data_IF_312153382890
#
_entry.id   IF_312153382890
#
_cell.length_a   1.000
_cell.length_b   1.000
_cell.length_c   1.000
_cell.angle_alpha   90.00
_cell.angle_beta   90.00
_cell.angle_gamma   90.00
#
_symmetry.space_group_name_H-M   'P 1'
#
loop_
_entity.id
_entity.type
_entity.pdbx_description
1 polymer ?
#
# COMPACT_ATOMS: atom_id res chain seq x y z
N UNK A 1 1.90 -2.52 -21.36
CA UNK A 1 1.87 -2.23 -20.50
C UNK A 1 1.85 -0.21 -19.58
N UNK A 2 1.33 -0.41 -18.71
CA UNK A 2 1.37 0.78 -18.21
C UNK A 2 2.72 1.96 -18.20
N UNK A 3 2.72 3.28 -18.26
CA UNK A 3 4.05 3.95 -18.78
C UNK A 3 4.37 4.02 -17.34
N UNK A 4 4.35 4.08 -16.02
CA UNK A 4 5.03 3.75 -15.11
C UNK A 4 5.83 2.58 -14.47
N UNK A 5 5.00 1.57 -14.87
CA UNK A 5 5.91 0.37 -14.40
C UNK A 5 6.76 0.10 -15.31
N UNK A 6 7.13 0.88 -16.52
CA UNK A 6 8.18 0.52 -18.08
C UNK A 6 9.41 1.56 -17.74
N UNK A 7 9.15 2.68 -16.71
CA UNK A 7 9.77 4.05 -16.02
C UNK A 7 10.58 3.07 -14.90
N UNK A 8 10.05 2.65 -14.02
CA UNK A 8 10.45 1.89 -13.18
C UNK A 8 11.65 0.52 -13.82
N UNK A 9 10.96 0.06 -14.04
CA UNK A 9 12.13 -1.11 -14.68
C UNK A 9 13.68 -0.05 -15.66
N UNK A 10 13.35 0.61 -16.49
CA UNK A 10 14.38 1.46 -17.32
C UNK A 10 15.44 2.11 -16.01
N UNK A 11 14.77 2.61 -14.94
CA UNK A 11 15.47 3.21 -13.59
C UNK A 11 16.35 2.15 -13.07
N UNK A 12 15.85 0.80 -12.64
CA UNK A 12 17.08 -0.11 -12.20
C UNK A 12 18.16 -0.32 -13.35
N UNK A 13 17.64 -0.73 -14.39
CA UNK A 13 18.64 -0.90 -15.64
C UNK A 13 19.93 0.10 -15.42
N UNK A 14 19.24 1.51 -15.27
CA UNK A 14 20.00 2.60 -15.77
C UNK A 14 20.77 3.03 -14.59
N UNK A 15 20.35 2.66 -12.97
CA UNK A 15 21.17 3.34 -12.03
C UNK A 15 21.51 1.66 -10.81
N UNK A 16 21.39 0.66 -11.88
CA UNK A 16 21.78 -0.01 -11.48
C UNK A 16 23.32 -0.76 -10.59
N UNK A 17 24.00 0.35 -10.98
CA UNK A 17 25.45 0.09 -10.40
C UNK A 17 25.58 0.92 -8.84
N UNK A 18 24.36 2.05 -8.62
CA UNK A 18 24.12 2.79 -7.39
C UNK A 18 23.32 2.26 -6.82
N UNK A 19 22.36 1.51 -7.21
CA UNK A 19 21.21 1.07 -6.12
C UNK A 19 22.10 0.06 -5.34
N UNK A 20 22.00 0.33 -4.19
CA UNK A 20 22.47 -0.62 -3.09
C UNK A 20 21.10 -1.90 -2.55
N UNK A 21 20.05 -1.68 -2.45
CA UNK A 21 18.98 -2.33 -1.92
C UNK A 21 17.95 -2.19 -3.00
N UNK A 22 17.46 -2.95 -3.22
CA UNK A 22 15.47 -3.00 -3.98
C UNK A 22 14.94 -3.90 -2.39
N UNK A 23 13.76 -3.39 -2.19
CA UNK A 23 12.60 -3.89 -1.61
C UNK A 23 11.57 -3.38 -2.09
N UNK A 24 11.11 -4.86 -2.72
CA UNK A 24 9.61 -4.81 -2.93
C UNK A 24 8.59 -5.00 -1.99
N UNK A 25 7.50 -3.87 -2.39
CA UNK A 25 5.69 -4.30 -0.59
C UNK A 25 4.88 -5.02 -2.01
N UNK A 26 4.60 -6.01 -1.24
CA UNK A 26 3.39 -6.81 -2.27
C UNK A 26 2.15 -7.00 -0.99
N UNK A 27 0.65 -6.05 -1.79
CA UNK A 27 -0.41 -6.71 -0.94
C UNK A 27 -0.33 -7.77 -1.54
N UNK A 28 -0.75 -8.70 0.00
CA UNK A 28 -0.67 -9.80 -0.29
C UNK A 28 -2.29 -10.90 0.87
N UNK A 29 -3.35 -10.68 0.05
CA UNK A 29 -4.47 -11.02 0.72
C UNK A 29 -4.97 -12.46 0.17
N UNK A 30 -5.25 -12.38 1.60
CA UNK A 30 -6.59 -13.57 1.43
C UNK A 30 -8.20 -14.01 0.93
N UNK A 31 -8.54 -14.31 0.31
CA UNK A 31 -9.89 -14.16 -0.51
C UNK A 31 -10.75 -13.79 0.70
N UNK A 32 -11.33 -14.28 1.60
CA UNK A 32 -12.12 -13.52 2.55
C UNK A 32 -11.39 -12.64 3.33
N UNK A 33 -11.23 -11.66 2.97
CA UNK A 33 -10.26 -10.35 3.47
C UNK A 33 -11.68 -9.16 3.83
N UNK A 34 -11.88 -8.71 4.91
CA UNK A 34 -13.17 -7.53 5.54
C UNK A 34 -12.85 -6.36 4.13
N UNK A 35 -12.23 -6.18 3.39
CA UNK A 35 -11.62 -4.64 1.96
C UNK A 35 -12.34 -5.43 1.24
N UNK A 36 -12.93 -7.32 0.91
CA UNK A 36 -13.60 -7.75 -0.41
C UNK A 36 -14.80 -8.00 0.43
N UNK A 37 -15.48 -8.14 -1.30
CA UNK A 37 -17.40 -8.14 -1.18
C UNK A 37 -17.66 -9.21 -0.59
N UNK A 38 -16.63 -10.41 -0.83
CA UNK A 38 -17.19 -11.79 0.25
C UNK A 38 -17.06 -11.98 1.35
N UNK A 39 -16.64 -11.06 2.03
CA UNK A 39 -16.67 -10.80 3.52
C UNK A 39 -18.26 -10.61 4.19
N UNK A 40 -19.12 -9.29 3.39
CA UNK A 40 -20.27 -9.01 3.65
C UNK A 40 -21.47 -9.65 2.81
N UNK A 41 -22.63 -9.54 3.23
CA UNK A 41 -23.93 -9.56 2.99
C UNK A 41 -24.85 -8.90 3.08
N UNK A 42 -25.62 -8.50 2.12
CA UNK A 42 -26.99 -7.59 2.74
C UNK A 42 -28.27 -8.49 3.09
N UNK A 43 -29.50 -8.12 3.04
CA UNK A 43 -30.37 -9.22 3.79
C UNK A 43 -31.09 -10.53 2.60
N UNK A 44 -30.68 -10.28 1.22
CA UNK A 44 -30.34 -11.05 0.18
C UNK A 44 -29.55 -11.90 -0.40
N UNK A 45 -28.83 -11.99 1.03
CA UNK A 45 -27.73 -12.67 0.63
C UNK A 45 -26.19 -12.01 -0.24
N UNK A 46 -26.33 -11.42 -0.55
CA UNK A 46 -25.47 -10.58 -2.18
C UNK A 46 -24.64 -9.55 -1.07
N UNK A 47 -23.70 -9.91 -1.86
CA UNK A 47 -22.24 -8.99 -1.77
C UNK A 47 -22.14 -7.79 -2.19
N UNK A 48 -21.90 -6.88 -1.14
CA UNK A 48 -21.80 -5.73 -1.53
C UNK A 48 -20.55 -5.55 -3.04
N UNK A 49 -20.94 -4.98 -4.08
CA UNK A 49 -20.23 -3.80 -5.64
C UNK A 49 -18.81 -3.48 -5.20
N UNK A 50 -17.66 -3.59 -5.58
CA UNK A 50 -16.23 -2.77 -5.77
C UNK A 50 -17.20 -1.63 -5.87
N UNK A 51 -15.84 -0.76 -4.86
CA UNK A 51 -16.10 0.91 -4.51
C UNK A 51 -17.29 0.86 -3.58
N UNK A 52 -17.79 0.20 -3.07
CA UNK A 52 -19.34 0.16 -2.07
C UNK A 52 -18.55 1.17 -0.93
N UNK A 53 -18.88 2.22 -0.23
CA UNK A 53 -18.34 2.85 0.90
C UNK A 53 -19.25 1.71 2.27
N UNK A 54 -19.22 0.68 3.16
CA UNK A 54 -19.63 0.80 4.14
C UNK A 54 -19.06 1.55 5.42
N UNK A 55 -20.26 1.95 6.39
CA UNK A 55 -20.16 2.89 7.13
C UNK A 55 -20.46 1.69 8.38
N UNK A 56 -19.76 2.47 9.62
CA UNK A 56 -20.58 1.70 10.99
C UNK A 56 -22.09 1.83 11.29
N UNK A 57 -22.94 2.58 11.08
CA UNK A 57 -24.17 2.97 10.56
C UNK A 57 -24.90 2.07 9.53
N UNK A 58 -23.97 1.33 8.62
CA UNK A 58 -24.65 0.85 7.38
C UNK A 58 -24.44 -1.30 8.37
N UNK A 59 -23.66 -1.42 9.27
CA UNK A 59 -23.56 -2.53 9.95
C UNK A 59 -24.43 -2.70 11.04
N UNK A 60 -24.79 -1.36 11.37
CA UNK A 60 -25.97 -0.86 12.95
C UNK A 60 -27.55 -1.39 12.51
N UNK A 61 -27.70 -0.44 11.22
CA UNK A 61 -28.79 -1.09 10.39
C UNK A 61 -28.86 -2.00 9.77
N UNK A 62 -27.80 -2.77 9.21
CA UNK A 62 -28.12 -4.01 9.00
C UNK A 62 -28.06 -4.37 7.13
N UNK A 63 -27.81 -3.09 6.66
CA UNK A 63 -27.40 -2.99 5.24
C UNK A 63 -26.65 -3.77 4.68
N UNK A 64 -25.49 -4.02 5.09
CA UNK A 64 -23.92 -4.59 5.43
C UNK A 64 -23.86 -5.58 6.17
N UNK A 65 -24.03 -6.90 6.40
CA UNK A 65 -23.41 -7.72 7.79
C UNK A 65 -21.94 -8.56 7.04
N UNK A 66 -21.26 -8.87 8.34
CA UNK A 66 -20.60 -9.79 7.93
C UNK A 66 -20.78 -11.43 7.65
N UNK A 67 -20.48 -12.22 7.04
CA UNK A 67 -21.08 -13.14 6.42
C UNK A 67 -20.82 -14.32 7.71
N UNK A 68 -19.75 -14.61 8.68
CA UNK A 68 -19.69 -14.86 10.12
C UNK A 68 -20.26 -13.77 10.93
N UNK A 69 -21.59 -14.24 11.62
CA UNK A 69 -22.14 -13.48 12.57
C UNK A 69 -21.02 -12.81 13.65
N UNK A 70 -20.71 -13.81 14.11
CA UNK A 70 -19.55 -13.94 15.15
C UNK A 70 -18.99 -12.38 14.83
N UNK A 71 -18.21 -12.07 14.04
CA UNK A 71 -17.76 -10.71 13.50
C UNK A 71 -18.18 -9.98 13.33
N UNK A 72 -19.55 -9.38 13.76
CA UNK A 72 -20.46 -8.65 13.69
C UNK A 72 -19.96 -7.23 14.55
N UNK A 73 -19.83 -7.65 15.55
CA UNK A 73 -19.13 -6.75 16.97
C UNK A 73 -17.46 -5.83 16.48
N UNK A 74 -16.88 -6.90 15.74
CA UNK A 74 -15.55 -6.64 15.39
C UNK A 74 -15.91 -5.60 14.12
N UNK A 75 -16.41 -5.91 13.17
CA UNK A 75 -16.97 -5.50 11.91
C UNK A 75 -17.21 -3.62 12.39
N UNK A 76 -17.95 -3.40 13.22
CA UNK A 76 -18.74 -2.24 13.87
C UNK A 76 -17.40 -1.53 14.55
N UNK A 77 -16.88 -2.04 15.90
CA UNK A 77 -15.82 -1.36 15.96
C UNK A 77 -14.42 -0.73 15.29
N UNK A 78 -14.30 -2.02 14.04
CA UNK A 78 -12.93 -1.50 12.48
C UNK A 78 -13.51 -0.34 12.18
N UNK A 79 -14.50 -0.53 12.03
CA UNK A 79 -15.46 0.76 10.88
C UNK A 79 -15.49 2.26 11.72
N UNK A 80 -16.13 1.92 12.71
CA UNK A 80 -16.61 2.95 13.81
C UNK A 80 -14.50 3.68 13.89
N UNK A 81 -13.71 3.37 13.94
CA UNK A 81 -11.91 3.36 14.24
C UNK A 81 -11.65 3.88 13.34
N UNK A 82 -12.15 3.63 11.90
CA UNK A 82 -11.89 4.11 10.63
C UNK A 82 -12.82 5.31 10.42
N UNK A 83 -14.14 6.11 10.26
CA UNK A 83 -14.22 6.97 10.88
C UNK A 83 -14.03 7.81 11.58
N UNK A 84 -13.61 7.46 12.65
CA UNK A 84 -12.82 8.27 14.18
C UNK A 84 -11.28 9.02 13.35
N UNK A 85 -10.81 8.14 13.18
CA UNK A 85 -9.13 8.94 12.40
C UNK A 85 -9.62 10.03 11.18
N UNK A 86 -10.95 9.90 10.11
CA UNK A 86 -10.69 10.95 9.54
C UNK A 86 -9.77 10.63 8.02
N UNK A 87 -9.16 9.67 8.58
CA UNK A 87 -8.35 9.05 7.57
C UNK A 87 -8.64 8.09 6.15
N UNK A 88 -9.71 7.10 6.68
CA UNK A 88 -10.18 6.46 5.69
C UNK A 88 -11.58 5.91 5.91
N UNK A 89 -12.80 5.86 5.56
CA UNK A 89 -13.95 4.69 5.60
C UNK A 89 -13.27 3.66 4.60
N UNK A 90 -14.06 2.20 5.30
CA UNK A 90 -14.22 1.17 4.60
C UNK A 90 -14.08 1.24 3.35
N UNK A 91 -13.26 0.84 2.30
CA UNK A 91 -13.87 0.55 0.64
C UNK A 91 -13.76 -0.77 0.38
N UNK A 92 -15.45 -1.36 -0.37
CA UNK A 92 -14.71 -2.93 -0.71
C UNK A 92 -14.20 -2.92 -2.19
N UNK A 93 -13.20 -3.49 -2.17
CA UNK A 93 -12.27 -3.63 -3.58
C UNK A 93 -12.48 -5.02 -4.04
N UNK A 94 -12.48 -4.88 -5.21
CA UNK A 94 -12.94 -6.33 -6.18
C UNK A 94 -11.22 -6.75 -5.56
N UNK A 95 -11.94 -8.07 -5.86
CA UNK A 95 -10.72 -9.15 -5.15
C UNK A 95 -9.42 -8.86 -5.84
N UNK A 96 -8.35 -8.88 -5.24
CA UNK A 96 -7.17 -8.18 -5.78
C UNK A 96 -5.48 -8.80 -4.93
N UNK A 97 -4.85 -9.26 -5.21
CA UNK A 97 -3.36 -9.17 -5.51
C UNK A 97 -3.71 -10.83 -4.50
N UNK A 98 -4.21 -12.00 -4.56
CA UNK A 98 -4.50 -12.96 -3.54
C UNK A 98 -3.88 -13.72 -3.90
N UNK A 99 -3.19 -14.13 -2.69
CA UNK A 99 -1.55 -15.00 -2.09
C UNK A 99 -1.94 -16.16 -3.33
N UNK A 100 -0.72 -16.56 -4.31
CA UNK A 100 -0.80 -17.55 -4.96
C UNK A 100 -1.61 -17.41 -6.67
N UNK A 101 -1.92 -16.29 -6.53
CA UNK A 101 -2.47 -15.99 -7.98
C UNK A 101 -1.93 -15.09 -8.75
N UNK A 102 -1.47 -15.15 -9.96
CA UNK A 102 -0.89 -14.31 -11.22
C UNK A 102 -1.02 -12.98 -10.84
N UNK A 103 -2.60 -12.57 -10.12
CA UNK A 103 -2.48 -11.22 -9.70
C UNK A 103 -1.66 -10.54 -8.46
N UNK A 104 -1.41 -11.37 -7.74
CA UNK A 104 -0.26 -11.26 -6.97
C UNK A 104 1.27 -10.99 -7.08
N UNK A 105 1.51 -11.32 -8.50
CA UNK A 105 3.08 -11.55 -8.45
C UNK A 105 3.02 -10.02 -9.07
N UNK A 106 4.92 -9.56 -8.77
CA UNK A 106 5.10 -8.50 -9.45
C UNK A 106 5.41 -8.30 -11.14
N UNK A 107 5.19 -7.30 -11.38
CA UNK A 107 4.94 -7.30 -12.63
C UNK A 107 6.19 -7.83 -13.82
N UNK A 108 6.18 -8.21 -15.35
CA UNK A 108 7.78 -8.83 -14.95
C UNK A 108 8.62 -8.52 -15.60
N UNK A 109 8.16 -6.99 -16.22
CA UNK A 109 9.62 -6.17 -17.21
C UNK A 109 10.30 -5.44 -15.74
N UNK A 110 9.73 -5.55 -14.52
CA UNK A 110 10.33 -4.75 -13.36
C UNK A 110 10.80 -5.70 -12.17
N UNK A 111 10.16 -7.14 -12.35
CA UNK A 111 10.51 -8.41 -11.60
C UNK A 111 12.14 -8.55 -12.32
N UNK A 112 11.97 -8.87 -13.72
CA UNK A 112 13.58 -9.10 -14.43
C UNK A 112 14.40 -8.34 -14.65
N UNK A 113 14.61 -6.71 -14.17
CA UNK A 113 15.22 -5.84 -13.69
C UNK A 113 16.21 -6.07 -12.67
N UNK A 114 14.97 -6.55 -11.47
CA UNK A 114 15.24 -5.93 -10.28
C UNK A 114 15.83 -8.00 -10.03
N UNK A 115 16.20 -8.95 -10.89
CA UNK A 115 16.64 -9.89 -10.48
C UNK A 115 18.16 -9.91 -10.86
N UNK A 116 18.10 -8.87 -12.47
CA UNK A 116 19.67 -8.95 -13.41
C UNK A 116 20.26 -8.02 -12.37
N UNK A 117 19.47 -6.97 -11.52
CA UNK A 117 20.34 -6.40 -10.55
C UNK A 117 21.09 -7.13 -9.30
N UNK A 118 20.14 -7.99 -9.16
CA UNK A 118 20.60 -9.06 -7.37
C UNK A 118 21.81 -9.60 -7.55
N UNK A 119 21.63 -10.85 -9.23
CA UNK A 119 22.44 -11.12 -10.21
C UNK A 119 24.07 -10.09 -9.54
N UNK A 120 23.74 -9.61 -10.48
CA UNK A 120 25.25 -8.52 -10.79
C UNK A 120 25.59 -7.56 -9.48
N UNK A 121 25.01 -7.11 -8.12
CA UNK A 121 25.19 -6.98 -6.83
C UNK A 121 25.66 -8.24 -6.01
N UNK A 122 25.45 -9.09 -6.18
CA UNK A 122 25.33 -10.43 -5.78
C UNK A 122 24.82 -10.54 -4.20
N UNK A 123 23.26 -9.73 -4.28
CA UNK A 123 22.81 -9.55 -2.98
C UNK A 123 21.20 -10.22 -3.33
N UNK A 124 20.26 -10.05 -2.03
CA UNK A 124 19.37 -10.69 -2.31
C UNK A 124 18.20 -9.50 -2.77
N UNK A 125 16.97 -9.57 -3.03
CA UNK A 125 15.77 -8.92 -3.21
C UNK A 125 14.96 -8.75 -1.78
N UNK A 126 15.06 -7.82 -1.38
CA UNK A 126 14.04 -7.95 0.08
C UNK A 126 12.26 -7.87 -0.26
N UNK A 127 12.10 -8.82 0.21
CA UNK A 127 10.39 -8.81 0.11
C UNK A 127 9.52 -8.12 1.25
N UNK A 128 9.00 -7.66 0.99
CA UNK A 128 7.77 -7.17 2.54
C UNK A 128 6.11 -7.61 2.06
N UNK A 129 5.83 -8.33 2.55
CA UNK A 129 4.47 -8.60 2.40
C UNK A 129 3.64 -7.60 3.50
N UNK A 130 2.11 -6.92 2.85
CA UNK A 130 1.24 -6.33 3.65
C UNK A 130 -0.29 -6.63 3.65
N UNK A 131 -0.74 -6.71 4.45
CA UNK A 131 -2.41 -6.92 3.93
C UNK A 131 -2.58 -8.30 4.01
N UNK A 132 -2.24 -9.18 4.90
CA UNK A 132 -2.32 -10.78 5.32
C UNK A 132 -3.10 -10.93 5.92
N UNK A 133 -4.00 -10.15 6.90
CA UNK A 133 -4.27 -10.17 7.91
C UNK A 133 -5.95 -9.87 7.33
N UNK A 134 -7.01 -11.06 7.36
CA UNK A 134 -8.42 -10.44 7.01
C UNK A 134 -8.84 -9.58 7.30
N UNK A 135 -8.73 -9.06 8.77
CA UNK A 135 -9.48 -8.31 9.03
C UNK A 135 -9.35 -6.61 9.20
N UNK A 136 -7.99 -6.36 8.74
CA UNK A 136 -7.80 -4.67 8.24
C UNK A 136 -7.21 -4.68 7.16
N UNK A 137 -7.64 -3.42 6.62
CA UNK A 137 -7.14 -2.99 5.54
C UNK A 137 -5.71 -2.62 5.79
N UNK A 138 -4.70 -2.47 4.73
CA UNK A 138 -3.47 -2.05 5.21
C UNK A 138 -2.69 -1.81 3.75
N UNK A 139 -2.84 -0.28 3.67
CA UNK A 139 -2.37 0.51 2.40
C UNK A 139 -0.60 0.75 2.53
N UNK A 140 -0.13 1.11 3.82
CA UNK A 140 0.81 1.36 3.88
C UNK A 140 1.39 -0.11 4.13
N UNK A 141 3.21 0.09 3.61
CA UNK A 141 3.99 -0.92 3.21
C UNK A 141 4.50 -0.79 5.18
N UNK A 142 4.03 0.14 6.04
CA UNK A 142 4.78 0.34 7.38
C UNK A 142 3.99 -0.16 8.45
N UNK A 143 2.09 -0.06 8.53
CA UNK A 143 1.64 -0.27 8.84
C UNK A 143 -0.11 -0.67 8.65
N UNK A 144 -0.66 -1.30 9.34
CA UNK A 144 -2.31 -1.60 8.73
C UNK A 144 -3.05 -0.20 9.26
N UNK A 145 -4.16 -0.18 8.75
CA UNK A 145 -5.39 1.14 8.73
C UNK A 145 -6.18 0.68 10.32
N UNK A 146 -6.34 -0.65 10.99
CA UNK A 146 -6.70 -1.02 12.23
C UNK A 146 -5.51 -1.58 13.04
N UNK A 147 -4.18 -1.88 13.67
CA UNK A 147 -3.55 -2.06 14.29
C UNK A 147 -4.00 -3.09 15.12
N UNK A 148 -3.72 -4.31 14.92
CA UNK A 148 -4.17 -5.85 16.02
C UNK A 148 -3.47 -5.82 16.79
N UNK A 149 -3.87 -6.56 18.41
CA UNK A 149 -3.01 -6.47 19.49
C UNK A 149 -2.55 -7.76 19.31
N UNK A 150 -2.90 -8.72 18.55
CA UNK A 150 -2.57 -10.10 18.66
C UNK A 150 -1.94 -10.60 17.37
N UNK A 151 -1.87 -9.60 16.51
CA UNK A 151 -0.90 -9.80 15.21
C UNK A 151 0.08 -8.38 15.17
N UNK A 152 1.33 -9.00 15.36
CA UNK A 152 2.14 -8.05 14.89
C UNK A 152 2.48 -7.59 13.99
N UNK A 153 2.04 -8.56 12.94
CA UNK A 153 2.32 -7.65 11.33
C UNK A 153 1.47 -6.40 10.93
N UNK A 154 0.33 -6.41 11.53
CA UNK A 154 -0.50 -5.15 11.53
C UNK A 154 0.23 -3.68 12.37
N UNK A 155 0.77 -3.90 13.35
CA UNK A 155 2.10 -2.94 13.85
C UNK A 155 2.91 -2.44 12.70
N UNK A 156 3.07 -0.97 13.16
CA UNK A 156 4.53 -0.19 12.64
C UNK A 156 5.69 -1.15 12.70
N UNK A 157 6.24 -1.12 11.34
CA UNK A 157 7.24 -2.05 11.35
C UNK A 157 8.52 -0.94 10.82
N UNK A 158 8.76 -1.10 12.25
CA UNK A 158 10.46 0.07 12.28
C UNK A 158 11.15 -0.78 11.98
N UNK A 159 11.46 -2.33 11.95
CA UNK A 159 12.62 -2.94 11.64
C UNK A 159 12.70 -2.37 9.56
N UNK A 160 11.43 -2.21 9.16
CA UNK A 160 11.93 -1.64 7.49
C UNK A 160 12.30 -0.19 7.61
N UNK A 161 11.67 0.39 8.89
CA UNK A 161 11.75 1.79 8.50
C UNK A 161 13.69 2.04 8.92
N UNK A 162 14.10 1.37 9.56
CA UNK A 162 15.81 1.16 10.39
C UNK A 162 16.58 0.72 8.92
N UNK A 163 15.83 0.19 8.18
CA UNK A 163 16.33 -0.61 7.49
C UNK A 163 16.66 0.57 5.57
N UNK A 164 15.36 0.96 5.77
CA UNK A 164 15.72 2.04 4.69
C UNK A 164 16.32 3.09 5.33
N UNK A 165 16.62 3.34 6.42
CA UNK A 165 16.96 4.96 6.95
C UNK A 165 18.61 4.62 7.12
N UNK A 166 19.13 3.29 6.59
CA UNK A 166 20.51 3.05 6.33
C UNK A 166 20.86 3.90 4.86
N UNK A 167 20.08 3.81 4.52
CA UNK A 167 20.37 4.76 2.54
C UNK A 167 20.79 6.29 3.19
N UNK A 168 21.25 7.23 2.23
CA UNK A 168 21.51 8.30 1.92
C UNK A 168 20.40 8.79 0.99
N UNK A 169 19.95 7.81 0.35
CA UNK A 169 18.79 8.14 -0.72
C UNK A 169 17.91 7.20 -0.79
N UNK A 170 16.61 7.00 -0.36
CA UNK A 170 15.61 6.33 -0.46
C UNK A 170 14.92 6.74 -1.93
N UNK A 171 14.24 5.98 -2.84
CA UNK A 171 13.69 6.31 -3.94
C UNK A 171 12.28 5.30 -4.05
N UNK A 172 11.34 5.89 -3.86
CA UNK A 172 9.23 5.65 -3.65
C UNK A 172 9.17 5.29 -4.91
N UNK A 173 9.07 4.29 -5.64
CA UNK A 173 7.86 4.29 -6.70
C UNK A 173 7.08 2.69 -6.91
N UNK A 174 6.14 2.72 -7.43
CA UNK A 174 5.09 1.82 -7.66
C UNK A 174 3.67 2.42 -7.63
N UNK A 175 2.89 1.70 -7.14
CA UNK A 175 1.21 1.79 -7.30
C UNK A 175 0.50 1.64 -5.94
N UNK A 176 -0.77 2.39 -5.95
CA UNK A 176 -1.20 3.50 -6.09
C UNK A 176 -0.23 4.77 -5.30
N UNK A 177 -0.39 6.08 -6.21
CA UNK A 177 -0.13 7.16 -6.21
C UNK A 177 -1.20 7.78 -5.29
N UNK A 178 -2.35 7.43 -5.21
CA UNK A 178 -3.32 7.66 -4.50
C UNK A 178 -3.48 6.61 -2.54
N UNK A 179 -3.11 5.66 -3.00
CA UNK A 179 -3.20 4.77 -1.98
C UNK A 179 -2.02 4.25 -1.57
N UNK A 180 -1.21 2.52 -1.24
CA UNK A 180 -0.12 2.05 -1.44
C UNK A 180 0.96 3.20 -1.01
N UNK A 181 1.58 3.88 -2.12
CA UNK A 181 2.57 4.86 -2.15
C UNK A 181 2.78 6.03 -1.07
N UNK A 182 1.38 6.20 -1.55
CA UNK A 182 0.90 7.45 -0.38
C UNK A 182 0.99 7.42 0.89
N UNK A 183 0.19 6.10 1.37
CA UNK A 183 0.27 6.43 2.65
C UNK A 183 1.43 5.26 3.01
N UNK A 184 2.07 5.31 2.90
CA UNK A 184 3.58 4.12 2.65
C UNK A 184 4.52 5.62 3.13
N UNK A 185 4.48 6.63 2.04
CA UNK A 185 5.49 7.70 2.44
C UNK A 185 5.24 8.80 3.11
N UNK A 186 3.58 8.58 3.48
CA UNK A 186 3.21 9.61 4.85
C UNK A 186 3.40 8.91 6.31
N UNK A 187 3.33 7.42 6.56
CA UNK A 187 3.74 7.02 7.57
C UNK A 187 5.47 6.78 7.93
N UNK A 188 5.83 6.77 6.54
CA UNK A 188 7.53 6.86 6.80
C UNK A 188 8.49 8.10 6.59
N UNK A 189 7.39 9.23 6.51
CA UNK A 189 7.45 10.84 6.79
C UNK A 189 7.46 10.85 8.46
N UNK A 190 6.19 10.21 9.10
CA UNK A 190 6.36 10.45 10.15
C UNK A 190 7.15 9.92 11.42
N UNK A 191 8.09 8.86 11.05
CA UNK A 191 8.42 8.13 11.43
C UNK A 191 10.43 8.79 11.52
N UNK A 192 10.41 9.28 10.37
CA UNK A 192 11.63 9.68 9.26
C UNK A 192 12.11 11.06 10.26
N UNK A 193 13.33 11.41 10.25
CA UNK A 193 14.04 12.81 11.14
C UNK A 193 13.96 13.50 10.26
N UNK A 194 13.47 14.68 10.63
CA UNK A 194 13.12 16.13 9.81
C UNK A 194 14.44 16.40 8.89
N UNK A 195 15.48 16.19 9.47
CA UNK A 195 16.47 16.77 8.89
C UNK A 195 17.26 16.34 7.98
N UNK A 196 16.18 14.75 7.40
CA UNK A 196 16.76 14.20 6.45
C UNK A 196 15.65 13.47 5.23
N UNK A 197 14.17 14.64 5.74
CA UNK A 197 13.35 14.29 4.89
C UNK A 197 13.76 14.36 2.84
N UNK A 198 14.50 15.20 2.75
CA UNK A 198 15.28 15.29 1.33
C UNK A 198 15.93 14.31 0.93
N UNK A 199 15.88 13.42 1.99
CA UNK A 199 16.74 12.15 1.23
C UNK A 199 15.68 11.02 0.94
N UNK A 200 14.66 11.38 1.04
CA UNK A 200 13.10 10.46 0.03
C UNK A 200 13.12 11.17 -1.16
N UNK A 201 12.86 10.43 -1.94
CA UNK A 201 12.40 10.89 -3.37
C UNK A 201 11.06 9.55 -3.21
N UNK A 202 10.31 10.57 -3.88
CA UNK A 202 9.21 10.08 -4.43
C UNK A 202 9.18 10.23 -6.27
N UNK A 203 9.13 9.40 -7.35
CA UNK A 203 8.97 9.55 -8.73
C UNK A 203 7.61 9.60 -9.28
N UNK A 204 6.97 10.94 -9.48
CA UNK A 204 5.75 10.92 -10.33
C UNK A 204 5.50 10.47 -11.61
N UNK A 205 6.74 10.25 -12.37
CA UNK A 205 6.37 9.45 -14.11
C UNK A 205 6.20 7.92 -13.49
N UNK A 206 6.37 7.46 -12.20
CA UNK A 206 6.54 5.74 -12.25
C UNK A 206 5.25 5.59 -10.95
N UNK A 207 4.85 6.32 -10.79
CA UNK A 207 3.35 5.85 -10.38
C UNK A 207 2.01 6.40 -11.00
N UNK A 208 1.31 5.75 -10.49
CA UNK A 208 -0.29 6.49 -11.30
C UNK A 208 -1.44 6.18 -9.89
N UNK A 209 -2.56 7.04 -9.83
CA UNK A 209 -4.05 7.28 -9.16
C UNK A 209 -4.77 5.55 -9.55
N UNK A 210 -5.33 5.03 -8.54
CA UNK A 210 -6.17 4.07 -8.55
C UNK A 210 -7.42 4.88 -9.43
N UNK A 211 -7.94 4.65 -10.58
CA UNK A 211 -9.08 5.96 -11.25
C UNK A 211 -9.82 6.14 -10.33
N UNK A 212 -10.70 7.50 -10.49
CA UNK A 212 -11.38 8.11 -9.17
C UNK A 212 -10.84 8.66 -8.09
N UNK A 213 -9.76 8.51 -8.01
CA UNK A 213 -8.64 8.97 -6.70
C UNK A 213 -7.50 9.62 -7.10
N UNK A 214 -7.76 10.42 -8.28
CA UNK A 214 -7.14 11.48 -8.85
C UNK A 214 -6.36 12.49 -7.67
N UNK A 215 -7.28 13.19 -7.20
CA UNK A 215 -7.03 14.37 -6.38
C UNK A 215 -6.49 13.65 -5.19
N UNK A 216 -7.04 12.67 -4.29
CA UNK A 216 -5.95 11.83 -3.42
C UNK A 216 -4.84 11.86 -3.53
N UNK A 217 -4.07 11.40 -4.80
CA UNK A 217 -2.68 11.69 -5.48
C UNK A 217 -1.95 12.73 -5.61
N UNK A 218 -2.94 13.80 -6.35
CA UNK A 218 -2.46 15.39 -6.43
C UNK A 218 -2.33 16.09 -5.43
N UNK A 219 -3.12 15.56 -4.17
CA UNK A 219 -3.06 16.45 -2.51
C UNK A 219 -1.62 15.88 -1.68
N UNK A 220 -1.91 14.52 -2.05
CA UNK A 220 0.17 13.94 -2.04
C UNK A 220 0.85 14.42 -2.40
N UNK A 221 0.98 14.60 -3.14
CA UNK A 221 2.00 15.34 -4.39
C UNK A 221 2.43 16.60 -3.64
N UNK A 222 1.24 17.54 -3.28
CA UNK A 222 1.34 18.75 -2.79
C UNK A 222 1.94 18.55 -1.65
N UNK A 223 1.30 17.92 -0.68
CA UNK A 223 1.90 17.46 0.76
C UNK A 223 2.88 17.41 1.12
N UNK A 224 3.67 16.12 0.02
CA UNK A 224 4.93 15.76 0.35
C UNK A 224 6.26 16.71 0.32
N UNK A 225 6.06 17.10 -0.76
CA UNK A 225 6.78 18.55 -1.81
C UNK A 225 6.81 19.08 -0.41
N UNK A 226 5.79 20.05 -0.09
CA UNK A 226 5.86 20.89 1.00
C UNK A 226 6.02 20.59 2.38
N UNK A 227 6.16 19.05 2.22
CA UNK A 227 6.89 18.53 3.58
C UNK A 227 8.56 18.46 3.51
N UNK A 228 8.94 18.66 2.25
CA UNK A 228 10.57 18.77 2.25
C UNK A 228 11.24 17.32 1.62
N UNK A 229 10.09 16.83 1.03
CA UNK A 229 10.83 15.22 -0.12
C UNK A 229 11.10 15.71 -1.54
N UNK A 230 11.82 15.16 -1.84
CA UNK A 230 11.96 15.00 -3.65
C UNK A 230 11.24 14.99 -4.32
N UNK A 231 9.87 15.45 -4.30
CA UNK A 231 9.06 14.69 -5.52
C UNK A 231 9.36 15.33 -7.14
N UNK A 232 9.66 14.28 -8.31
CA UNK A 232 10.41 14.82 -9.27
C UNK A 232 10.02 13.40 -10.06
N UNK A 233 10.42 13.85 -11.59
CA UNK A 233 10.36 12.36 -12.34
C UNK A 233 11.98 11.69 -12.33
N UNK A 234 11.79 11.01 -12.42
CA UNK A 234 12.77 9.57 -12.86
C UNK A 234 13.79 10.44 -13.63
N UNK A 235 13.71 11.09 -14.26
CA UNK A 235 14.32 11.77 -15.54
C UNK A 235 15.29 12.79 -14.96
N UNK A 236 14.81 13.41 -13.88
CA UNK A 236 15.39 14.05 -13.20
C UNK A 236 16.45 13.72 -11.52
N UNK A 237 16.89 12.87 -11.69
CA UNK A 237 16.93 12.18 -10.39
C UNK A 237 18.89 12.44 -10.63
#
# INVERSE_FOLDING_TARGET
MSFPVARIAAFIKEHGHEISQIVFTLDSHQRYHIAHGIFWTNAQGQSPAPFTVILSDDITNGVWTPRDPILKDYALAYTKALEASSKFRLIIWPEHCIIGTPGHNIVPNVHAAALEWAKQKKTDIQYVFKGSNSFTEHYSALRAEYELSYDPATKLNQGLIDNLSRASKVVIVGEALSHCVNYSVRDLVANWPQSRRQDLYVFTDCSSAVPGFEEAGETFVRDMTNAGLRVIKSTDF
#
